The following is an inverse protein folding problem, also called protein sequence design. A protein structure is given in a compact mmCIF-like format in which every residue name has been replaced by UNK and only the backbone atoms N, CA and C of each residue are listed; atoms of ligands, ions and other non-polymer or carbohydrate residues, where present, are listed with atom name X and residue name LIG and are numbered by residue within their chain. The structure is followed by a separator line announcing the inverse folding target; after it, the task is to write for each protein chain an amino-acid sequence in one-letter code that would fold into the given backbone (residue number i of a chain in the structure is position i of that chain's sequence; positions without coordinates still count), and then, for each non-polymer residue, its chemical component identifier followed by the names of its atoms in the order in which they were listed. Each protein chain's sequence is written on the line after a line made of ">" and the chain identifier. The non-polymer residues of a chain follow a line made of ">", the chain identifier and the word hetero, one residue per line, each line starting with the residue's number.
data_IF_074954720054
#
_entry.id   IF_074954720054
#
_cell.length_a   1.000
_cell.length_b   1.000
_cell.length_c   1.000
_cell.angle_alpha   90.00
_cell.angle_beta   90.00
_cell.angle_gamma   90.00
#
_symmetry.space_group_name_H-M   'P 1'
#
loop_
_entity.id
_entity.type
_entity.pdbx_description
1 polymer ?
#
# COMPACT_ATOMS: atom_id res chain seq x y z
N UNK A 1 -40.85 -8.30 -31.95
CA UNK A 1 -39.59 -8.02 -31.25
C UNK A 1 -39.93 -7.53 -29.91
N UNK A 2 -40.08 -8.17 -29.07
CA UNK A 2 -40.79 -8.00 -27.81
C UNK A 2 -39.66 -8.34 -26.61
N UNK A 3 -38.92 -6.93 -26.47
CA UNK A 3 -37.39 -6.99 -25.76
C UNK A 3 -38.27 -6.79 -24.27
N UNK A 4 -37.49 -8.02 -23.19
CA UNK A 4 -38.82 -8.19 -22.15
C UNK A 4 -37.02 -6.85 -21.31
N UNK A 5 -37.32 -5.44 -20.69
CA UNK A 5 -36.22 -5.17 -19.71
C UNK A 5 -36.76 -5.84 -18.11
N UNK A 6 -36.00 -6.24 -17.83
CA UNK A 6 -35.71 -6.13 -16.55
C UNK A 6 -35.64 -4.61 -15.24
N UNK A 7 -36.51 -4.18 -14.96
CA UNK A 7 -36.51 -3.16 -14.16
C UNK A 7 -36.33 -3.90 -12.59
N UNK A 8 -35.06 -3.49 -12.19
CA UNK A 8 -34.86 -4.15 -10.61
C UNK A 8 -35.23 -2.53 -9.67
N UNK A 9 -36.30 -2.54 -9.04
CA UNK A 9 -37.18 -1.56 -8.46
C UNK A 9 -35.53 -0.80 -7.61
N UNK A 10 -35.34 0.47 -7.18
CA UNK A 10 -34.44 1.19 -6.61
C UNK A 10 -34.52 0.56 -5.12
N UNK A 11 -35.73 0.36 -4.71
CA UNK A 11 -35.66 -0.21 -3.06
C UNK A 11 -35.29 -1.66 -2.78
N UNK A 12 -35.54 -2.66 -4.06
CA UNK A 12 -34.60 -4.02 -3.86
C UNK A 12 -33.12 -4.18 -4.02
N UNK A 13 -32.50 -2.84 -4.50
CA UNK A 13 -31.42 -2.85 -4.42
C UNK A 13 -30.48 -1.92 -3.76
N UNK A 14 -31.12 -0.93 -3.21
CA UNK A 14 -30.69 0.12 -2.05
C UNK A 14 -29.65 -0.57 -0.71
N UNK A 15 -31.07 -1.86 -0.67
CA UNK A 15 -30.25 -2.48 0.95
C UNK A 15 -28.82 -2.82 0.50
N UNK A 16 -28.67 -3.55 -0.57
CA UNK A 16 -27.79 -4.28 -0.79
C UNK A 16 -26.18 -3.33 -1.34
N UNK A 17 -26.62 -2.18 -1.56
CA UNK A 17 -25.98 -1.25 -2.10
C UNK A 17 -25.34 -0.40 -0.82
N UNK A 18 -26.04 -0.32 0.61
CA UNK A 18 -25.82 0.80 1.96
C UNK A 18 -25.01 -0.45 2.13
N UNK A 19 -23.53 0.23 2.03
CA UNK A 19 -22.47 -0.35 3.35
C UNK A 19 -23.16 -0.15 5.07
N UNK A 20 -22.14 -1.85 5.57
CA UNK A 20 -22.95 -1.63 7.05
C UNK A 20 -21.83 -0.70 7.85
N UNK A 21 -21.84 -0.62 8.94
CA UNK A 21 -20.86 0.19 9.85
C UNK A 21 -19.69 -0.64 10.19
N UNK A 22 -19.67 -1.66 9.99
CA UNK A 22 -18.34 -2.27 10.05
C UNK A 22 -17.89 -2.34 8.80
N UNK A 23 -18.45 -2.37 7.63
CA UNK A 23 -18.17 -2.52 5.98
C UNK A 23 -17.10 -0.77 6.27
N UNK A 24 -17.93 0.07 6.98
CA UNK A 24 -17.03 1.39 6.63
C UNK A 24 -15.64 1.46 7.70
N UNK A 25 -16.12 0.94 9.05
CA UNK A 25 -14.93 0.82 9.96
C UNK A 25 -13.75 0.36 9.32
N UNK A 26 -13.65 -1.26 9.13
CA UNK A 26 -13.35 -1.79 7.73
C UNK A 26 -12.55 -1.08 6.39
N UNK A 27 -12.93 0.16 6.12
CA UNK A 27 -12.08 0.52 4.71
C UNK A 27 -11.44 1.69 5.74
N UNK A 28 -12.08 2.37 6.56
CA UNK A 28 -11.57 3.15 7.41
C UNK A 28 -10.57 3.02 8.10
N UNK A 29 -9.84 1.66 8.55
CA UNK A 29 -9.05 1.12 8.67
C UNK A 29 -8.00 0.42 8.39
N UNK A 30 -8.56 0.15 6.94
CA UNK A 30 -7.56 -0.06 5.94
C UNK A 30 -6.74 1.29 5.27
N UNK A 31 -7.88 1.95 4.97
CA UNK A 31 -6.81 3.21 4.80
C UNK A 31 -5.83 4.03 5.72
N UNK A 32 -6.38 4.22 7.47
CA UNK A 32 -5.66 4.22 8.33
C UNK A 32 -4.43 3.84 8.26
N UNK A 33 -4.07 2.11 8.09
CA UNK A 33 -2.99 1.45 7.99
C UNK A 33 -2.20 1.69 6.63
N UNK A 34 -2.74 1.63 5.63
CA UNK A 34 -1.82 2.04 4.10
C UNK A 34 -1.02 3.20 5.03
N UNK A 35 -1.58 4.01 5.60
CA UNK A 35 -1.11 5.84 6.03
C UNK A 35 0.21 5.61 6.59
N UNK A 36 -0.14 4.17 7.71
CA UNK A 36 1.18 4.05 8.81
C UNK A 36 1.65 3.63 8.06
N UNK A 37 1.96 3.14 7.23
CA UNK A 37 2.86 1.86 6.19
C UNK A 37 3.45 3.15 5.43
N UNK A 38 2.89 3.94 5.28
CA UNK A 38 3.38 4.80 3.86
C UNK A 38 3.01 4.33 2.64
N UNK A 39 1.85 3.78 2.80
CA UNK A 39 1.60 3.74 1.15
C UNK A 39 0.38 4.39 0.33
N UNK A 40 0.56 6.15 0.42
CA UNK A 40 -0.16 6.77 -0.05
C UNK A 40 -0.95 6.86 -1.11
N UNK A 41 -0.41 6.03 -2.07
CA UNK A 41 -0.67 6.12 -3.49
C UNK A 41 -2.25 5.36 -2.79
N UNK A 42 -1.93 3.79 -2.82
CA UNK A 42 -3.20 2.97 -2.17
C UNK A 42 -4.24 4.20 -1.50
N UNK A 43 -3.66 4.27 -0.40
CA UNK A 43 -4.75 5.27 0.43
C UNK A 43 -5.45 5.91 0.14
N UNK A 44 -4.80 6.78 -0.96
CA UNK A 44 -5.74 7.79 -2.02
C UNK A 44 -6.48 7.27 -2.40
N UNK A 45 -6.54 6.15 -3.21
CA UNK A 45 -7.59 5.23 -4.28
C UNK A 45 -8.95 4.45 -2.94
N UNK A 46 -7.92 3.67 -2.18
CA UNK A 46 -9.45 3.93 -0.96
C UNK A 46 -10.24 4.98 -0.23
N UNK A 47 -9.17 6.64 -0.08
CA UNK A 47 -10.25 6.88 0.25
C UNK A 47 -11.32 8.17 -0.81
N UNK A 48 -10.64 7.77 -1.68
CA UNK A 48 -11.70 7.67 -3.25
C UNK A 48 -12.62 7.25 -2.94
N UNK A 49 -12.83 5.72 -3.01
CA UNK A 49 -13.62 4.61 -2.85
C UNK A 49 -14.16 4.83 -1.58
N UNK A 50 -14.21 5.37 -0.54
CA UNK A 50 -14.83 5.87 0.65
C UNK A 50 -16.00 7.01 0.72
N UNK A 51 -15.54 7.75 -0.36
CA UNK A 51 -16.41 9.05 -0.55
C UNK A 51 -17.04 8.69 -1.63
N UNK A 52 -17.32 8.07 -2.72
CA UNK A 52 -18.27 7.14 -3.53
C UNK A 52 -18.68 6.19 -2.77
N UNK A 53 -19.27 5.59 -1.80
CA UNK A 53 -19.64 4.52 -1.02
C UNK A 53 -20.59 5.48 0.21
N UNK A 54 -19.74 6.14 0.43
CA UNK A 54 -20.58 7.38 1.60
C UNK A 54 -21.29 8.38 0.56
N UNK A 55 -21.48 8.82 -0.09
CA UNK A 55 -22.41 9.21 -1.57
C UNK A 55 -23.93 8.92 -1.70
N UNK A 56 -23.55 7.36 -1.80
CA UNK A 56 -24.87 6.32 -1.96
C UNK A 56 -25.45 6.17 -0.82
N UNK A 57 -24.99 6.60 0.73
CA UNK A 57 -26.03 6.51 2.09
C UNK A 57 -26.90 7.77 2.03
N UNK A 58 -27.64 6.97 2.10
CA UNK A 58 -28.94 8.18 2.22
C UNK A 58 -29.07 8.90 3.36
N UNK A 59 -29.27 10.30 3.51
CA UNK A 59 -29.17 11.22 4.52
C UNK A 59 -29.90 10.71 5.47
N UNK A 60 -30.44 9.99 6.12
CA UNK A 60 -31.48 9.87 6.98
C UNK A 60 -30.81 9.05 8.05
N UNK A 61 -29.63 7.72 7.32
CA UNK A 61 -28.82 7.36 8.18
C UNK A 61 -27.17 7.35 8.40
N UNK A 62 -27.15 8.79 7.66
CA UNK A 62 -25.54 9.03 7.56
C UNK A 62 -25.09 9.28 8.87
N UNK A 63 -25.91 10.22 10.06
CA UNK A 63 -25.95 10.61 11.23
C UNK A 63 -25.79 9.07 12.26
N UNK A 64 -26.60 8.33 12.38
CA UNK A 64 -26.44 6.70 12.59
C UNK A 64 -25.41 5.50 12.46
N UNK A 65 -24.98 6.04 11.01
CA UNK A 65 -23.41 5.10 11.01
C UNK A 65 -22.56 5.91 11.31
N UNK A 66 -22.50 7.06 10.95
CA UNK A 66 -21.40 7.62 11.60
C UNK A 66 -20.99 7.47 13.33
N UNK A 67 -22.12 7.64 13.93
CA UNK A 67 -21.67 7.21 15.38
C UNK A 67 -21.52 5.84 15.52
N UNK A 68 -22.05 4.69 15.13
CA UNK A 68 -21.81 3.36 15.29
C UNK A 68 -20.69 3.58 14.70
N UNK A 69 -20.08 4.20 13.55
CA UNK A 69 -18.66 3.74 12.78
C UNK A 69 -17.37 3.87 13.98
N UNK A 70 -17.53 5.20 14.91
CA UNK A 70 -16.75 6.07 15.91
C UNK A 70 -16.54 5.26 16.79
N UNK A 71 -17.93 4.28 17.28
CA UNK A 71 -17.70 3.70 18.65
C UNK A 71 -17.07 2.43 18.41
N UNK A 72 -17.22 1.69 17.08
CA UNK A 72 -16.61 0.43 16.70
C UNK A 72 -15.09 1.30 16.68
N UNK A 73 -14.67 2.09 15.81
CA UNK A 73 -13.37 2.53 15.63
C UNK A 73 -12.61 2.82 17.32
N UNK A 74 -13.26 3.15 17.94
CA UNK A 74 -12.61 3.66 19.37
C UNK A 74 -12.44 2.14 20.12
N UNK A 75 -13.25 1.17 19.97
CA UNK A 75 -13.27 -0.31 20.45
C UNK A 75 -12.32 -0.76 19.76
N UNK A 76 -11.80 -0.75 18.65
CA UNK A 76 -10.85 -1.40 17.84
C UNK A 76 -9.41 -1.00 17.89
N UNK A 77 -9.24 -0.02 18.90
CA UNK A 77 -7.80 0.76 19.54
C UNK A 77 -7.65 1.52 18.11
N UNK A 78 -8.10 2.00 17.34
CA UNK A 78 -7.78 2.78 16.18
C UNK A 78 -7.57 4.47 16.15
N UNK A 79 -7.55 4.65 17.94
CA UNK A 79 -6.94 5.98 18.30
C UNK A 79 -5.77 6.65 17.73
N UNK A 80 -6.10 7.97 17.27
CA UNK A 80 -5.05 8.71 16.34
C UNK A 80 -4.24 8.85 17.55
N UNK A 81 -2.28 8.09 17.23
CA UNK A 81 -1.53 8.81 17.82
C UNK A 81 -1.16 9.74 17.37
N UNK A 82 -0.75 10.95 18.30
CA UNK A 82 0.31 11.93 17.23
C UNK A 82 1.38 11.28 17.28
N UNK A 83 2.12 11.54 16.12
CA UNK A 83 3.92 11.62 16.02
C UNK A 83 3.48 12.44 14.75
N UNK A 84 4.99 12.76 14.37
CA UNK A 84 5.73 13.11 13.24
C UNK A 84 5.93 12.10 11.96
N UNK A 85 4.88 12.25 10.91
CA UNK A 85 4.91 11.50 9.86
C UNK A 85 6.36 12.15 9.09
N UNK A 86 6.95 10.74 8.81
CA UNK A 86 8.47 11.34 7.60
C UNK A 86 7.52 11.96 6.53
N UNK A 87 8.02 12.90 5.86
CA UNK A 87 7.29 13.70 4.88
C UNK A 87 7.76 12.37 3.49
N UNK A 88 6.51 11.58 2.98
CA UNK A 88 7.20 11.27 1.49
C UNK A 88 6.94 11.79 0.59
N UNK A 89 7.77 11.16 -0.26
CA UNK A 89 7.86 11.84 -2.07
C UNK A 89 6.64 10.66 -2.99
N UNK A 90 5.60 11.81 -2.48
CA UNK A 90 3.81 10.80 -3.43
C UNK A 90 4.64 10.50 -4.55
N UNK A 91 5.33 10.77 -5.89
CA UNK A 91 6.17 10.74 -7.01
C UNK A 91 7.25 9.39 -7.12
N UNK A 92 7.66 9.07 -5.88
CA UNK A 92 8.58 7.99 -5.54
C UNK A 92 7.47 6.65 -5.27
N UNK A 93 6.92 7.06 -4.39
CA UNK A 93 5.81 5.75 -3.82
C UNK A 93 5.10 5.39 -5.67
N UNK A 94 4.31 6.35 -6.33
CA UNK A 94 3.70 6.48 -7.65
C UNK A 94 4.46 5.76 -8.67
N UNK A 95 6.29 5.95 -8.80
CA UNK A 95 7.05 5.18 -9.52
C UNK A 95 7.03 3.76 -9.05
N UNK A 96 6.97 3.57 -7.87
CA UNK A 96 7.29 2.53 -7.42
C UNK A 96 6.05 0.92 -7.19
N UNK A 97 5.19 2.10 -7.66
CA UNK A 97 3.60 1.27 -7.56
C UNK A 97 3.34 0.96 -9.16
N UNK A 98 3.84 1.64 -9.69
CA UNK A 98 3.85 1.69 -10.99
C UNK A 98 4.75 0.47 -11.61
N UNK A 99 6.14 0.35 -11.45
CA UNK A 99 6.75 -0.48 -11.95
C UNK A 99 6.86 -1.62 -11.32
N UNK A 100 6.02 -2.38 -9.81
CA UNK A 100 5.60 -3.31 -9.31
C UNK A 100 4.40 -3.72 -9.89
N UNK A 101 3.54 -2.76 -10.75
CA UNK A 101 2.39 -3.31 -11.25
C UNK A 101 2.57 -3.78 -12.72
N UNK A 102 3.68 -3.52 -13.57
CA UNK A 102 4.40 -4.17 -14.61
C UNK A 102 5.70 -4.55 -14.39
N UNK A 103 6.60 -6.11 -15.31
CA UNK A 103 7.48 -5.86 -15.03
C UNK A 103 8.92 -4.86 -15.60
N UNK A 104 8.35 -3.65 -15.14
CA UNK A 104 9.53 -2.21 -15.25
C UNK A 104 10.47 -2.07 -14.32
N UNK A 105 11.55 -1.58 -14.93
CA UNK A 105 13.13 -1.67 -14.42
C UNK A 105 12.92 0.24 -14.07
N UNK A 106 12.90 0.59 -12.89
CA UNK A 106 12.92 1.52 -11.98
C UNK A 106 14.28 1.85 -12.00
N UNK A 107 14.34 3.62 -12.53
CA UNK A 107 15.73 4.34 -12.08
C UNK A 107 15.30 4.93 -10.75
N UNK A 108 16.29 4.80 -9.68
CA UNK A 108 16.20 5.16 -8.60
C UNK A 108 17.46 6.07 -8.01
N UNK A 109 17.19 7.70 -7.73
CA UNK A 109 18.15 8.58 -6.84
C UNK A 109 18.23 8.37 -5.47
N UNK A 110 19.47 7.24 -4.72
CA UNK A 110 19.68 6.46 -3.84
C UNK A 110 20.77 6.83 -3.19
N UNK A 111 20.44 7.25 -1.60
CA UNK A 111 21.67 7.25 -0.92
C UNK A 111 21.35 6.50 0.50
N UNK A 112 22.54 5.24 0.06
CA UNK A 112 22.79 4.30 1.61
C UNK A 112 23.58 4.78 2.56
N UNK A 113 23.17 4.22 3.62
CA UNK A 113 23.83 4.81 5.10
C UNK A 113 25.45 4.76 5.11
N UNK A 114 25.78 3.90 4.01
CA UNK A 114 27.29 3.90 3.19
C UNK A 114 27.47 4.77 2.35
N UNK A 115 26.88 5.50 1.81
CA UNK A 115 27.11 6.77 0.59
C UNK A 115 27.23 7.84 0.87
N UNK A 116 28.53 8.03 0.51
CA UNK A 116 29.05 10.07 0.81
C UNK A 116 28.70 10.82 -0.04
N UNK A 117 27.20 10.56 -1.23
CA UNK A 117 26.50 10.94 -1.70
C UNK A 117 25.45 10.37 -2.53
N UNK A 118 24.21 10.55 -2.90
CA UNK A 118 23.15 10.35 -3.71
C UNK A 118 23.71 9.79 -5.00
N UNK A 119 23.35 8.96 -5.93
CA UNK A 119 23.75 7.77 -7.07
C UNK A 119 22.38 7.49 -7.96
N UNK A 120 22.38 7.49 -8.48
CA UNK A 120 21.55 7.10 -9.74
C UNK A 120 21.93 5.70 -10.07
N UNK A 121 20.51 4.58 -9.32
CA UNK A 121 20.57 3.24 -9.83
C UNK A 121 19.90 2.35 -10.49
N UNK A 122 19.70 2.22 -11.03
CA UNK A 122 18.81 1.28 -12.20
C UNK A 122 18.17 -0.49 -11.42
N UNK A 123 16.74 -0.59 -11.34
CA UNK A 123 17.08 -1.47 -10.55
C UNK A 123 15.83 -2.59 -10.98
N UNK A 124 15.74 -3.51 -11.19
CA UNK A 124 14.62 -4.84 -11.55
C UNK A 124 14.12 -4.93 -10.10
N UNK A 125 12.31 -4.15 -10.03
CA UNK A 125 11.99 -4.23 -8.38
C UNK A 125 11.50 -5.55 -8.27
N UNK A 126 11.41 -6.29 -7.77
CA UNK A 126 10.57 -7.36 -7.13
C UNK A 126 9.64 -7.51 -6.25
N UNK A 127 9.41 -6.54 -5.34
CA UNK A 127 8.57 -6.27 -4.27
C UNK A 127 8.97 -5.26 -3.42
N UNK A 128 7.14 -4.95 -2.54
CA UNK A 128 7.83 -3.83 -1.15
C UNK A 128 7.45 -4.83 0.33
N UNK A 129 9.00 -4.41 0.64
CA UNK A 129 8.49 -5.29 2.23
C UNK A 129 8.23 -3.66 3.65
N UNK A 130 7.04 -4.34 3.69
CA UNK A 130 6.33 -3.07 4.80
C UNK A 130 6.79 -3.53 6.17
N UNK A 131 6.95 -2.68 7.33
CA UNK A 131 7.23 -2.98 8.32
C UNK A 131 7.04 -1.76 9.34
N UNK A 132 8.24 -1.50 10.02
CA UNK A 132 8.16 -0.56 10.82
C UNK A 132 9.02 0.99 9.98
N UNK A 133 9.42 0.45 8.84
CA UNK A 133 10.22 0.29 7.80
C UNK A 133 9.62 0.39 6.50
N UNK A 134 9.95 1.08 5.14
CA UNK A 134 9.93 0.48 3.74
C UNK A 134 10.74 -0.15 3.22
N UNK A 135 10.77 -1.40 2.78
CA UNK A 135 12.00 -1.58 1.61
C UNK A 135 11.59 -1.92 0.42
N UNK A 136 11.94 -1.47 -0.38
CA UNK A 136 12.11 -2.09 -1.95
C UNK A 136 12.96 -3.02 -2.50
N UNK A 137 13.13 -3.99 -2.62
CA UNK A 137 13.53 -5.42 -2.52
C UNK A 137 13.98 -5.49 -4.42
N UNK A 138 14.59 -5.53 -4.62
CA UNK A 138 15.22 -5.74 -6.17
C UNK A 138 16.34 -6.27 -6.77
N UNK A 139 16.84 -6.34 -8.06
CA UNK A 139 17.99 -6.49 -8.17
C UNK A 139 18.94 -5.05 -8.98
N UNK A 140 20.10 -5.14 -8.29
CA UNK A 140 20.82 -3.74 -9.66
C UNK A 140 21.82 -4.19 -10.70
N UNK A 141 20.82 -3.75 -11.41
CA UNK A 141 21.38 -4.09 -13.23
C UNK A 141 22.54 -3.71 -13.15
N UNK A 142 23.54 -2.59 -12.82
CA UNK A 142 24.72 -2.31 -13.34
C UNK A 142 25.66 -3.79 -12.13
N UNK A 143 25.23 -3.91 -11.30
CA UNK A 143 26.37 -4.94 -10.55
C UNK A 143 26.11 -6.58 -10.86
N UNK A 144 25.36 -6.93 -11.84
CA UNK A 144 25.39 -7.94 -12.58
C UNK A 144 25.98 -9.60 -11.23
N UNK A 145 25.25 -9.14 -9.99
CA UNK A 145 25.71 -10.38 -9.25
C UNK A 145 24.28 -11.29 -9.00
N UNK A 146 23.28 -11.04 -9.61
CA UNK A 146 21.65 -11.32 -9.40
C UNK A 146 21.63 -10.81 -7.97
N UNK A 147 22.48 -10.52 -7.33
CA UNK A 147 21.89 -10.51 -5.53
C UNK A 147 20.69 -9.81 -5.03
N UNK A 148 19.65 -10.37 -4.50
CA UNK A 148 18.35 -9.37 -3.85
C UNK A 148 19.43 -7.99 -3.29
N UNK A 149 18.69 -6.97 -3.30
CA UNK A 149 19.31 -5.74 -2.56
C UNK A 149 17.88 -5.22 -1.76
N UNK A 150 18.10 -4.74 -0.90
CA UNK A 150 17.05 -3.78 0.14
C UNK A 150 17.39 -2.47 -0.72
N UNK A 151 16.76 -1.26 -0.59
CA UNK A 151 16.41 -0.28 -1.02
C UNK A 151 15.59 0.43 0.02
N UNK A 152 15.97 1.09 1.19
CA UNK A 152 14.91 1.71 2.45
C UNK A 152 13.70 3.20 1.67
N UNK A 153 13.16 2.92 1.15
CA UNK A 153 11.80 3.65 0.80
C UNK A 153 12.07 5.07 0.83
N UNK A 154 12.55 5.89 2.11
CA UNK A 154 12.72 6.84 3.11
C UNK A 154 13.67 7.69 1.86
N UNK A 155 14.65 6.29 1.73
CA UNK A 155 16.07 7.03 1.75
C UNK A 155 16.03 7.12 -0.43
N UNK A 156 15.15 7.46 -0.46
CA UNK A 156 14.70 7.48 -2.19
C UNK A 156 14.52 8.73 -2.52
N UNK A 157 14.75 9.42 -3.28
CA UNK A 157 14.91 10.70 -3.66
C UNK A 157 14.55 11.39 -4.42
N UNK A 158 14.00 10.35 -5.63
CA UNK A 158 13.80 10.57 -6.82
C UNK A 158 13.40 8.78 -7.52
N UNK A 159 12.60 8.81 -8.11
CA UNK A 159 12.41 7.55 -8.75
C UNK A 159 11.55 7.48 -10.22
N UNK A 160 12.11 6.85 -11.31
CA UNK A 160 11.52 7.06 -13.20
C UNK A 160 11.52 5.90 -13.23
N UNK A 161 10.38 5.38 -13.58
CA UNK A 161 9.85 3.94 -14.12
C UNK A 161 10.51 4.27 -15.83
N UNK A 162 11.23 2.88 -16.15
CA UNK A 162 11.77 2.79 -17.46
C UNK A 162 10.81 2.23 -18.29
N UNK A 163 11.05 2.57 -19.55
CA UNK A 163 10.22 1.57 -20.54
C UNK A 163 10.81 -0.01 -20.44
N UNK A 164 12.04 0.17 -20.06
CA UNK A 164 12.58 -1.40 -20.44
C UNK A 164 12.22 -2.57 -19.19
N UNK A 165 11.41 -3.48 -19.88
CA UNK A 165 11.04 -4.85 -18.81
C UNK A 165 11.66 -5.56 -19.06
N UNK A 166 11.84 -6.30 -17.69
CA UNK A 166 12.90 -7.78 -16.80
C UNK A 166 11.62 -8.83 -16.89
N UNK A 167 12.75 -10.09 -16.98
CA UNK A 167 11.99 -11.17 -16.15
C UNK A 167 11.80 -11.42 -15.64
N UNK A 168 10.68 -11.42 -14.51
CA UNK A 168 10.77 -11.51 -13.22
C UNK A 168 11.33 -13.04 -12.95
N UNK A 169 12.13 -13.30 -11.73
CA UNK A 169 12.86 -14.58 -11.37
C UNK A 169 11.50 -15.63 -11.04
N UNK A 170 11.62 -16.67 -11.24
CA UNK A 170 11.10 -17.67 -11.27
C UNK A 170 11.00 -18.24 -10.16
N UNK A 171 12.30 -18.31 -9.52
CA UNK A 171 12.49 -18.84 -7.85
C UNK A 171 12.35 -17.85 -6.80
N UNK A 172 11.82 -16.45 -7.22
CA UNK A 172 11.40 -15.46 -5.92
C UNK A 172 10.00 -15.50 -5.64
N UNK A 173 10.10 -15.97 -4.43
CA UNK A 173 9.24 -15.84 -3.53
C UNK A 173 9.45 -14.32 -2.46
N UNK A 174 8.24 -13.29 -2.33
CA UNK A 174 8.93 -12.46 -1.76
C UNK A 174 8.30 -12.81 -0.12
N UNK A 175 7.02 -13.41 0.07
CA UNK A 175 6.97 -14.14 1.08
C UNK A 175 7.87 -14.89 2.03
N UNK A 176 8.23 -15.98 1.29
CA UNK A 176 9.72 -16.49 1.66
C UNK A 176 10.92 -15.82 1.98
N UNK A 177 11.16 -15.37 1.17
CA UNK A 177 12.39 -14.02 1.07
C UNK A 177 11.83 -12.70 2.68
N UNK A 178 11.10 -12.57 2.56
CA UNK A 178 10.77 -11.75 3.96
C UNK A 178 11.33 -12.69 5.32
N UNK A 179 10.62 -13.91 5.80
CA UNK A 179 10.39 -14.95 6.91
C UNK A 179 12.44 -14.74 6.76
N UNK A 180 12.67 -15.18 5.39
CA UNK A 180 14.32 -15.11 5.88
C UNK A 180 15.21 -14.13 6.22
N UNK A 181 14.68 -13.05 5.77
CA UNK A 181 15.52 -11.50 5.77
C UNK A 181 15.02 -11.30 7.30
N UNK A 182 13.70 -11.86 7.96
CA UNK A 182 13.08 -10.74 8.96
C UNK A 182 13.01 -11.60 10.04
N UNK A 183 12.54 -12.95 9.61
CA UNK A 183 12.31 -14.56 10.70
C UNK A 183 13.41 -14.10 11.67
N UNK A 184 14.98 -14.56 11.08
CA UNK A 184 16.07 -13.83 12.55
C UNK A 184 16.11 -12.80 13.59
N UNK A 185 15.17 -11.82 13.74
CA UNK A 185 14.69 -10.64 14.64
C UNK A 185 13.73 -11.50 15.73
N UNK A 186 13.11 -12.44 15.62
CA UNK A 186 12.13 -12.58 16.40
C UNK A 186 12.23 -13.83 17.66
N UNK A 187 13.80 -14.25 17.37
CA UNK A 187 14.10 -15.50 17.79
C UNK A 187 14.38 -15.19 19.22
N UNK A 188 15.70 -13.72 19.10
CA UNK A 188 16.17 -13.41 20.34
C UNK A 188 15.89 -13.11 21.42
N UNK A 189 13.84 -12.48 21.62
CA UNK A 189 13.24 -11.59 22.60
C UNK A 189 12.36 -12.69 23.22
N UNK A 190 12.70 -14.17 23.39
CA UNK A 190 11.74 -14.95 23.88
C UNK A 190 12.62 -15.65 25.07
N UNK A 191 14.09 -15.39 25.37
CA UNK A 191 14.47 -16.15 26.51
C UNK A 191 15.51 -15.07 27.50
N UNK A 192 14.93 -14.21 27.71
CA UNK A 192 15.67 -13.34 28.94
C UNK A 192 14.58 -12.63 30.23
#
# INVERSE_FOLDING_TARGET
>A
DGRHYWRLPSRAVAPLLTPSAEELVSLKSAITELERVDMNGEAIQLRSLDRKVRALIPSNRTLRLATDEEALLEAMGFAARPGPRPSMNEAVDLAISEALKGPFELRICYQGRGDAKPSWRTIEPLGLLLGSRRYLVGIDTAKRDGRYRHYRVEDIMEARVQTRIFTYPVEFDLGEYAKRAFGSYHHEAEYG
#
